data_IF_866429087380
#
_entry.id   IF_866429087380
#
_cell.length_a   1.000
_cell.length_b   1.000
_cell.length_c   1.000
_cell.angle_alpha   90.00
_cell.angle_beta   90.00
_cell.angle_gamma   90.00
#
_symmetry.space_group_name_H-M   'P 1'
#
loop_
_entity.id
_entity.type
_entity.pdbx_description
1 polymer ?
#
# COMPACT_ATOMS: atom_id res chain seq x y z
N UNK A 1 9.41 -2.05 1.84
CA UNK A 1 8.74 -2.59 0.96
C UNK A 1 9.74 -2.72 -0.43
N UNK A 2 8.94 -3.41 -1.62
CA UNK A 2 9.30 -3.06 -2.92
C UNK A 2 8.77 -2.04 -3.84
N UNK A 3 9.96 -1.51 -4.26
CA UNK A 3 9.78 -0.14 -5.31
C UNK A 3 10.02 -0.55 -6.47
N UNK A 4 9.07 -0.11 -7.35
CA UNK A 4 8.81 -0.53 -9.01
C UNK A 4 8.77 0.48 -9.80
N UNK A 5 9.68 0.73 -10.48
CA UNK A 5 9.67 2.51 -11.14
C UNK A 5 10.18 1.73 -12.75
N UNK A 6 10.00 0.70 -12.76
CA UNK A 6 10.34 0.11 -14.42
C UNK A 6 9.34 0.42 -14.99
N UNK A 7 10.24 0.94 -16.70
CA UNK A 7 9.28 1.19 -17.96
C UNK A 7 8.95 0.06 -18.58
N UNK A 8 9.25 -1.23 -18.25
CA UNK A 8 9.16 -2.49 -18.32
C UNK A 8 9.65 -3.15 -18.82
N UNK A 9 9.59 -4.83 -19.42
CA UNK A 9 8.64 -5.88 -18.21
C UNK A 9 8.60 -6.16 -17.18
N UNK A 10 8.07 -6.07 -16.38
CA UNK A 10 8.50 -6.58 -14.80
C UNK A 10 7.44 -7.45 -14.50
N UNK A 11 7.71 -9.10 -13.64
CA UNK A 11 6.99 -9.78 -13.11
C UNK A 11 7.47 -10.27 -12.13
N UNK A 12 6.18 -10.30 -11.21
CA UNK A 12 6.47 -10.65 -9.80
C UNK A 12 4.95 -11.89 -9.58
N UNK A 13 5.61 -13.26 -9.51
CA UNK A 13 4.99 -14.24 -9.21
C UNK A 13 5.16 -15.02 -8.00
N UNK A 14 4.05 -15.65 -7.26
CA UNK A 14 4.21 -15.61 -5.57
C UNK A 14 5.03 -15.34 -4.61
N UNK A 15 5.20 -13.75 -4.62
CA UNK A 15 5.95 -13.09 -4.26
C UNK A 15 5.08 -12.43 -2.83
N UNK A 16 6.04 -12.52 -1.72
CA UNK A 16 5.69 -11.72 -0.35
C UNK A 16 6.61 -10.47 0.19
N UNK A 17 5.66 -9.34 0.36
CA UNK A 17 6.06 -8.39 0.94
C UNK A 17 5.74 -7.92 2.57
N UNK A 18 6.20 -8.01 3.48
CA UNK A 18 5.21 -7.96 4.65
C UNK A 18 5.90 -6.68 5.89
N UNK A 19 5.34 -6.11 6.74
CA UNK A 19 5.80 -5.69 7.71
C UNK A 19 6.57 -4.22 7.76
N UNK A 20 6.39 -3.73 6.30
CA UNK A 20 7.39 -2.55 5.93
C UNK A 20 6.46 -1.39 6.55
N UNK A 21 7.14 -0.50 6.86
CA UNK A 21 6.29 0.53 7.63
C UNK A 21 5.97 1.68 6.67
N UNK A 22 5.98 1.69 5.23
CA UNK A 22 5.21 2.96 4.53
C UNK A 22 4.16 2.32 2.88
N UNK A 23 4.88 0.90 2.81
CA UNK A 23 4.55 0.08 1.75
C UNK A 23 4.95 -1.15 1.61
N UNK A 24 4.28 -2.46 1.21
CA UNK A 24 4.84 -3.49 1.21
C UNK A 24 4.63 -3.56 -0.64
N UNK A 25 4.03 -3.05 -1.48
CA UNK A 25 4.97 -2.88 -2.90
C UNK A 25 4.32 -1.19 -3.74
N UNK A 26 5.30 -1.01 -4.15
CA UNK A 26 4.74 0.60 -4.52
C UNK A 26 5.56 0.51 -5.81
N UNK A 27 4.37 1.00 -7.01
CA UNK A 27 4.45 1.20 -8.37
C UNK A 27 5.05 2.45 -8.60
N UNK A 28 5.66 3.34 -9.22
CA UNK A 28 5.75 4.87 -9.31
C UNK A 28 5.76 4.72 -10.50
N UNK A 29 5.06 5.33 -11.66
CA UNK A 29 5.28 5.47 -13.33
C UNK A 29 5.73 4.39 -13.66
N UNK A 30 5.29 3.26 -13.26
CA UNK A 30 5.59 2.10 -13.66
C UNK A 30 5.02 1.39 -15.41
N UNK A 31 5.66 0.83 -15.91
CA UNK A 31 5.03 0.27 -16.94
C UNK A 31 4.65 -1.42 -17.50
N UNK A 32 4.09 -1.91 -17.79
CA UNK A 32 4.30 -3.08 -18.30
C UNK A 32 4.91 -4.15 -17.03
N UNK A 33 3.83 -3.78 -16.37
CA UNK A 33 4.22 -4.27 -14.01
C UNK A 33 2.87 -5.93 -14.64
N UNK A 34 3.61 -7.45 -14.33
CA UNK A 34 2.40 -8.59 -13.96
C UNK A 34 2.98 -8.65 -11.95
N UNK A 35 1.89 -8.69 -11.62
CA UNK A 35 1.63 -8.75 -10.17
C UNK A 35 0.72 -10.37 -10.04
N UNK A 36 1.60 -11.42 -10.14
CA UNK A 36 0.80 -12.70 -9.80
C UNK A 36 0.85 -13.29 -8.51
N UNK A 37 -0.39 -13.36 -7.79
CA UNK A 37 -0.40 -14.24 -6.66
C UNK A 37 0.60 -13.47 -5.44
N UNK A 38 0.46 -12.25 -5.43
CA UNK A 38 1.23 -11.74 -4.26
C UNK A 38 0.40 -12.11 -2.72
N UNK A 39 1.26 -11.70 -1.92
CA UNK A 39 1.07 -11.20 -0.54
C UNK A 39 1.18 -10.26 -0.26
N UNK A 40 0.48 -9.51 1.00
CA UNK A 40 1.02 -8.44 1.64
C UNK A 40 0.52 -8.76 3.33
N UNK A 41 1.72 -8.21 4.35
CA UNK A 41 0.82 -8.28 5.66
C UNK A 41 1.41 -6.95 6.02
N UNK A 42 0.60 -5.89 7.02
CA UNK A 42 0.83 -4.60 7.70
C UNK A 42 1.52 -4.88 8.38
N UNK A 43 2.60 -3.83 9.24
CA UNK A 43 3.17 -4.41 10.53
C UNK A 43 2.34 -4.42 11.22
N UNK A 44 2.78 -5.06 12.68
CA UNK A 44 1.85 -5.16 14.07
C UNK A 44 1.68 -3.95 14.87
N UNK A 45 3.18 -2.75 14.73
CA UNK A 45 2.52 -2.14 15.33
C UNK A 45 1.94 -0.53 15.08
N UNK A 46 1.52 -0.95 13.67
CA UNK A 46 0.43 0.16 13.42
C UNK A 46 -0.13 0.71 14.15
N UNK A 47 -0.75 2.03 13.78
CA UNK A 47 -1.52 2.43 14.73
C UNK A 47 -1.15 3.28 16.14
N UNK A 48 0.00 2.83 16.90
CA UNK A 48 0.86 3.87 17.93
C UNK A 48 1.09 4.82 16.85
N UNK A 49 1.67 5.55 17.97
CA UNK A 49 2.19 7.29 17.67
C UNK A 49 3.41 6.81 17.09
N UNK A 50 3.77 6.04 16.47
CA UNK A 50 4.43 5.46 15.18
C UNK A 50 4.40 5.94 13.84
N UNK A 51 3.50 7.25 14.36
CA UNK A 51 3.06 7.72 12.75
C UNK A 51 4.68 8.06 11.76
N UNK A 52 4.99 7.36 11.12
CA UNK A 52 6.28 7.84 10.00
C UNK A 52 6.68 9.41 10.46
N UNK A 53 6.61 10.01 11.68
CA UNK A 53 7.39 11.31 11.26
C UNK A 53 8.10 11.25 10.51
N UNK A 54 8.29 11.58 9.54
CA UNK A 54 9.11 11.22 8.29
C UNK A 54 10.64 11.83 8.84
N UNK A 55 10.40 12.24 10.07
CA UNK A 55 12.21 12.61 10.33
C UNK A 55 12.39 11.54 11.00
N UNK A 56 11.97 10.62 11.33
CA UNK A 56 12.30 9.00 12.17
C UNK A 56 12.65 8.01 11.76
N UNK A 57 12.19 7.47 10.29
CA UNK A 57 11.75 6.46 9.76
C UNK A 57 13.49 5.90 9.35
N UNK A 58 14.29 7.18 9.43
CA UNK A 58 15.54 6.50 9.27
C UNK A 58 16.31 6.10 10.34
N UNK A 59 15.90 6.57 11.39
CA UNK A 59 16.56 6.45 12.87
C UNK A 59 15.99 5.16 13.49
N UNK A 60 14.84 4.76 13.06
CA UNK A 60 13.95 3.51 13.35
C UNK A 60 14.26 2.42 12.30
N UNK A 61 15.02 2.48 11.15
CA UNK A 61 15.32 1.53 10.58
C UNK A 61 16.96 1.09 10.49
N UNK A 62 18.16 2.02 11.56
CA UNK A 62 19.27 2.13 12.10
C UNK A 62 20.31 2.22 11.08
N UNK A 63 20.13 3.12 9.96
CA UNK A 63 20.73 3.25 9.07
C UNK A 63 21.31 4.24 9.09
N UNK A 64 22.85 4.40 9.02
CA UNK A 64 23.50 5.46 9.51
C UNK A 64 24.31 6.58 8.60
N UNK A 65 22.91 6.57 7.32
CA UNK A 65 23.40 7.65 6.31
C UNK A 65 22.74 8.69 6.95
N UNK A 66 23.99 9.98 6.86
CA UNK A 66 22.93 10.98 7.26
C UNK A 66 22.20 11.40 6.40
N UNK A 67 22.23 11.27 5.10
CA UNK A 67 21.73 11.58 3.87
C UNK A 67 19.98 10.67 3.63
N UNK A 68 19.50 9.88 4.44
CA UNK A 68 18.71 8.77 4.61
C UNK A 68 17.28 10.00 4.51
N UNK A 69 17.59 10.71 5.51
CA UNK A 69 16.01 11.46 5.22
C UNK A 69 15.80 12.22 4.39
N UNK A 70 16.95 12.91 3.72
CA UNK A 70 16.86 13.19 2.30
C UNK A 70 16.65 12.57 0.78
N UNK A 71 17.07 11.02 1.19
CA UNK A 71 16.48 10.38 0.29
C UNK A 71 15.37 9.71 0.03
N UNK A 72 14.86 9.61 1.35
CA UNK A 72 13.09 9.37 1.11
C UNK A 72 12.52 10.68 1.63
N UNK A 73 12.63 11.41 1.37
CA UNK A 73 11.64 12.94 1.13
C UNK A 73 12.44 13.10 -0.25
N UNK A 74 13.47 12.89 -1.22
CA UNK A 74 13.37 13.36 -1.79
C UNK A 74 13.30 12.20 -3.05
N UNK A 75 12.77 10.98 -2.50
CA UNK A 75 11.90 9.90 -3.48
C UNK A 75 10.43 10.99 -3.72
N UNK A 76 9.88 10.59 -4.89
CA UNK A 76 8.75 10.68 -5.35
C UNK A 76 7.89 11.24 -3.85
N UNK A 77 7.46 12.45 -4.12
CA UNK A 77 7.08 13.13 -2.23
C UNK A 77 5.97 11.89 -1.92
N UNK A 78 6.36 11.72 -0.61
CA UNK A 78 5.56 10.66 -0.05
C UNK A 78 4.48 11.57 0.09
N UNK A 79 3.07 10.81 -0.57
CA UNK A 79 2.15 11.63 -0.46
C UNK A 79 1.18 12.10 0.36
N UNK A 80 1.02 13.32 0.20
CA UNK A 80 0.08 13.86 1.15
C UNK A 80 -0.80 12.93 1.64
N UNK A 81 -1.82 12.22 1.32
CA UNK A 81 -2.10 11.09 1.74
C UNK A 81 -2.03 10.10 2.67
N UNK A 82 -0.12 9.73 3.15
CA UNK A 82 0.03 9.25 3.70
C UNK A 82 -0.03 10.23 5.24
N UNK A 83 -0.26 11.07 5.41
CA UNK A 83 -0.36 11.86 6.81
C UNK A 83 -1.66 12.34 7.52
N UNK A 84 -2.83 11.55 6.55
CA UNK A 84 -3.86 11.99 6.86
C UNK A 84 -4.67 11.09 8.61
N UNK A 85 -5.26 11.61 9.27
CA UNK A 85 -4.83 11.69 10.98
C UNK A 85 -5.99 9.98 10.84
N UNK A 86 -5.48 8.95 11.36
CA UNK A 86 -6.43 8.20 12.35
C UNK A 86 -5.97 6.62 11.33
N UNK A 87 -6.65 6.07 10.83
CA UNK A 87 -6.61 4.68 9.59
C UNK A 87 -6.07 4.92 8.79
N UNK A 88 -5.51 5.88 7.98
CA UNK A 88 -5.19 6.73 6.77
C UNK A 88 -2.79 6.86 7.13
N UNK A 89 -2.40 6.88 8.47
CA UNK A 89 -1.37 6.66 8.36
C UNK A 89 -0.96 5.09 8.96
N UNK A 90 -0.96 4.65 7.81
CA UNK A 90 -1.13 3.59 8.04
C UNK A 90 -0.41 2.36 6.87
N UNK A 91 0.72 1.51 6.64
CA UNK A 91 1.11 0.99 6.11
C UNK A 91 0.48 0.55 4.74
N UNK A 92 0.87 0.52 3.32
CA UNK A 92 -0.16 0.40 2.22
C UNK A 92 0.40 -0.80 1.62
N UNK A 93 -0.96 -1.74 1.44
CA UNK A 93 -0.13 -3.04 0.96
C UNK A 93 -0.09 -3.06 -0.51
N UNK A 94 -0.26 -2.23 -1.69
CA UNK A 94 -0.31 -2.06 -2.76
C UNK A 94 -0.46 -0.44 -3.44
N UNK A 95 0.52 0.14 -3.31
CA UNK A 95 0.18 1.37 -3.92
C UNK A 95 0.45 1.54 -5.45
N UNK A 96 -0.20 2.43 -6.35
CA UNK A 96 0.27 2.96 -7.96
C UNK A 96 0.34 4.59 -7.92
N UNK A 97 1.09 4.80 -8.66
CA UNK A 97 1.19 6.27 -9.24
C UNK A 97 1.29 6.24 -10.55
N UNK A 98 1.33 7.29 -11.08
CA UNK A 98 1.08 7.20 -12.49
C UNK A 98 1.48 6.03 -13.64
N UNK A 99 0.91 4.57 -13.07
CA UNK A 99 1.28 3.59 -13.71
C UNK A 99 0.18 3.35 -14.98
N UNK A 100 1.37 2.37 -16.13
CA UNK A 100 0.23 1.91 -17.10
C UNK A 100 0.70 0.36 -17.50
N UNK A 101 -0.46 -0.09 -17.89
CA UNK A 101 -0.38 -1.54 -18.24
C UNK A 101 0.02 -2.28 -17.00
N UNK A 102 -0.77 -2.18 -16.20
CA UNK A 102 -0.69 -3.13 -14.88
C UNK A 102 -1.37 -4.01 -14.78
N UNK A 103 -1.12 -5.09 -14.61
CA UNK A 103 -1.80 -6.56 -13.98
C UNK A 103 -1.82 -6.66 -13.02
N UNK A 104 -2.44 -6.95 -11.92
CA UNK A 104 -2.53 -7.54 -10.88
C UNK A 104 -3.70 -9.03 -10.65
N UNK A 105 -3.24 -10.38 -10.66
CA UNK A 105 -3.96 -10.99 -10.86
C UNK A 105 -3.84 -12.30 -9.45
N UNK A 106 -4.28 -12.12 -8.67
CA UNK A 106 -4.60 -12.96 -7.24
C UNK A 106 -3.78 -12.21 -6.27
N UNK A 107 -4.19 -10.69 -5.59
CA UNK A 107 -3.67 -10.50 -4.11
C UNK A 107 -4.42 -10.28 -2.81
N UNK A 108 -3.77 -11.10 -2.50
CA UNK A 108 -4.05 -10.90 -0.74
C UNK A 108 -3.48 -9.60 -0.01
N UNK A 109 -4.08 -8.87 0.45
CA UNK A 109 -3.93 -7.79 1.03
C UNK A 109 -4.03 -7.51 2.54
N UNK A 110 -3.29 -8.18 3.54
CA UNK A 110 -3.74 -8.17 5.23
C UNK A 110 -3.28 -6.62 6.00
N UNK A 111 -4.47 -6.59 7.01
CA UNK A 111 -3.73 -5.96 8.34
C UNK A 111 -4.45 -6.95 9.04
N UNK A 112 -3.92 -7.48 10.14
CA UNK A 112 -4.33 -7.92 11.23
C UNK A 112 -4.11 -7.68 12.39
N UNK A 113 -3.53 -6.16 12.33
CA UNK A 113 -3.00 -5.54 13.97
C UNK A 113 -3.46 -4.53 13.40
N UNK A 114 -3.72 -3.85 15.07
CA UNK A 114 -4.03 -2.11 15.31
C UNK A 114 -3.16 -2.24 16.37
N UNK A 115 -1.93 -1.79 16.86
CA UNK A 115 -1.18 -1.51 18.21
C UNK A 115 -1.04 -2.87 18.48
N UNK A 116 -0.43 -3.89 18.32
CA UNK A 116 -0.46 -5.52 18.51
C UNK A 116 -1.44 -5.81 18.51
N UNK A 117 -3.00 -5.35 18.47
CA UNK A 117 -4.20 -5.74 18.62
C UNK A 117 -4.77 -6.00 17.99
N UNK A 118 -5.86 -7.23 18.11
CA UNK A 118 -6.77 -7.72 17.04
C UNK A 118 -8.24 -7.34 16.92
N UNK A 119 -8.42 -6.80 17.56
CA UNK A 119 -9.92 -6.01 18.01
C UNK A 119 -10.92 -5.74 16.99
N UNK A 120 -10.08 -4.69 15.95
CA UNK A 120 -10.45 -4.22 14.85
C UNK A 120 -10.50 -5.56 13.84
N UNK A 121 -10.56 -6.20 13.80
CA UNK A 121 -10.73 -7.33 12.44
C UNK A 121 -11.60 -7.49 12.18
N UNK A 122 -13.05 -7.73 13.52
CA UNK A 122 -14.24 -7.82 13.50
C UNK A 122 -15.13 -7.05 12.83
N UNK A 123 -14.67 -5.70 12.98
CA UNK A 123 -15.15 -4.40 12.29
C UNK A 123 -14.27 -4.31 10.70
N UNK A 124 -13.45 -5.09 10.46
CA UNK A 124 -12.80 -4.70 9.22
C UNK A 124 -12.19 -3.55 8.95
N UNK A 125 -11.51 -2.77 10.32
CA UNK A 125 -11.06 -1.44 11.12
C UNK A 125 -9.58 -1.14 11.38
N UNK A 126 -8.87 -2.46 10.86
CA UNK A 126 -7.31 -2.10 11.28
C UNK A 126 -6.83 -1.24 10.42
N UNK A 127 -7.23 -0.81 9.62
CA UNK A 127 -6.73 0.68 8.34
C UNK A 127 -7.76 0.65 7.35
N UNK A 128 -8.10 1.79 6.99
CA UNK A 128 -9.08 2.16 5.75
C UNK A 128 -8.67 1.87 4.68
N UNK A 129 -7.72 1.54 4.11
CA UNK A 129 -7.01 1.11 2.65
C UNK A 129 -5.98 0.49 2.87
N UNK A 130 -5.70 -0.60 1.92
CA UNK A 130 -4.58 -1.67 2.04
C UNK A 130 -4.00 -0.95 0.43
N UNK A 131 -4.85 -1.10 -0.76
CA UNK A 131 -4.60 -0.23 -2.16
C UNK A 131 -5.07 0.56 -2.69
N UNK A 132 -3.93 1.49 -2.96
CA UNK A 132 -4.12 3.04 -3.45
C UNK A 132 -3.69 3.56 -5.15
N UNK A 133 -4.83 3.62 -5.61
CA UNK A 133 -4.09 4.09 -6.52
C UNK A 133 -4.15 5.47 -6.53
N UNK A 134 -3.29 6.52 -6.58
CA UNK A 134 -2.75 8.02 -6.79
C UNK A 134 -3.27 8.36 -8.42
N UNK A 135 -4.24 9.05 -8.45
CA UNK A 135 -4.62 9.44 -9.79
C UNK A 135 -5.11 10.76 -9.63
N UNK A 136 -3.96 11.61 -9.50
CA UNK A 136 -3.85 12.84 -9.47
C UNK A 136 -3.77 13.84 -10.68
N UNK A 137 -5.02 13.50 -11.37
CA UNK A 137 -4.21 13.86 -12.65
C UNK A 137 -4.77 13.08 -13.89
N UNK A 138 -5.29 11.98 -13.79
CA UNK A 138 -5.61 10.87 -15.26
C UNK A 138 -4.25 10.46 -15.73
N UNK A 139 -3.04 10.19 -14.54
CA UNK A 139 -1.72 9.41 -15.03
C UNK A 139 -2.10 8.03 -15.11
N UNK A 140 -2.33 7.39 -14.67
CA UNK A 140 -2.51 5.95 -14.88
C UNK A 140 -3.69 5.37 -15.80
N UNK A 141 -3.70 4.61 -16.09
CA UNK A 141 -4.51 4.03 -17.47
C UNK A 141 -3.98 2.27 -17.31
N UNK A 142 -4.57 1.58 -17.93
CA UNK A 142 -4.96 0.25 -18.20
C UNK A 142 -4.40 -0.27 -17.21
N UNK A 143 -5.08 0.01 -15.98
CA UNK A 143 -4.72 -0.94 -14.75
C UNK A 143 -5.58 -2.48 -14.47
N UNK A 144 -5.52 -3.60 -14.36
CA UNK A 144 -6.42 -4.64 -14.30
C UNK A 144 -5.97 -5.56 -12.92
N UNK A 145 -7.28 -5.06 -11.81
CA UNK A 145 -7.49 -6.34 -10.49
C UNK A 145 -8.46 -7.31 -11.02
N UNK A 146 -7.93 -8.67 -10.72
CA UNK A 146 -8.43 -9.58 -10.55
C UNK A 146 -8.09 -10.76 -9.53
N UNK A 147 -9.16 -10.83 -8.63
CA UNK A 147 -9.10 -11.79 -6.91
C UNK A 147 -8.30 -11.13 -6.28
N UNK A 148 -8.74 -9.78 -6.51
CA UNK A 148 -7.82 -8.75 -5.08
C UNK A 148 -9.18 -9.38 -3.60
N UNK A 149 -7.99 -9.21 -2.48
CA UNK A 149 -8.70 -10.01 -1.61
C UNK A 149 -8.19 -9.09 -0.33
N UNK A 150 -8.50 -8.84 0.60
CA UNK A 150 -8.51 -8.17 1.30
C UNK A 150 -8.69 -8.40 2.80
N UNK A 151 -7.77 -7.82 4.20
CA UNK A 151 -8.55 -8.14 5.53
C UNK A 151 -7.88 -7.60 6.52
N UNK A 152 -8.93 -7.08 7.12
CA UNK A 152 -8.84 -5.61 8.08
C UNK A 152 -8.47 -4.32 7.42
N UNK A 153 -9.54 -4.01 6.27
CA UNK A 153 -9.52 -2.84 5.81
C UNK A 153 -10.65 -2.44 5.60
N UNK A 154 -11.49 -1.13 5.68
CA UNK A 154 -12.52 -0.93 5.07
C UNK A 154 -12.81 -0.58 3.50
N UNK A 155 -11.75 -0.14 3.04
CA UNK A 155 -11.81 -0.02 1.26
C UNK A 155 -11.13 -1.08 0.68
N UNK A 156 -11.46 -1.97 -0.30
CA UNK A 156 -10.46 -2.47 -0.91
C UNK A 156 -9.31 -1.83 -1.84
N UNK A 157 -9.89 -0.96 -2.94
CA UNK A 157 -9.70 0.05 -3.48
C UNK A 157 -9.64 1.83 -3.21
N UNK A 158 -8.34 2.75 -3.49
CA UNK A 158 -8.96 4.10 -2.68
C UNK A 158 -8.81 4.55 -3.99
N UNK A 159 -8.96 5.64 -4.93
CA UNK A 159 -9.28 6.34 -6.09
C UNK A 159 -8.34 7.56 -5.83
N UNK A 160 -7.13 8.44 -6.14
CA UNK A 160 -7.38 9.87 -6.09
C UNK A 160 -7.43 10.12 -4.52
N UNK A 161 -7.42 9.43 -3.84
CA UNK A 161 -7.52 9.81 -1.84
C UNK A 161 -9.11 9.42 -1.48
N UNK A 162 -10.01 9.32 -2.84
CA UNK A 162 -11.47 8.72 -2.23
C UNK A 162 -11.71 7.01 -2.13
N UNK A 163 -12.85 6.73 -1.01
CA UNK A 163 -12.92 5.43 -1.17
C UNK A 163 -13.79 4.27 -2.70
N UNK A 164 -13.05 4.48 -3.32
CA UNK A 164 -13.70 3.96 -4.75
C UNK A 164 -14.19 2.77 -4.74
N UNK A 165 -13.87 1.88 -4.04
CA UNK A 165 -14.34 0.17 -3.42
C UNK A 165 -14.02 0.00 -2.15
N UNK A 166 -15.49 -0.33 -1.44
CA UNK A 166 -15.69 -0.24 -0.42
C UNK A 166 -15.91 -2.15 -0.05
N UNK A 167 -15.04 -2.39 0.94
CA UNK A 167 -14.91 -3.83 1.53
C UNK A 167 -15.76 -4.64 1.60
N UNK A 168 -17.11 -4.29 2.34
CA UNK A 168 -18.56 -4.71 3.09
C UNK A 168 -19.37 -5.28 1.81
N UNK A 169 -19.40 -4.79 0.55
CA UNK A 169 -20.31 -5.09 -0.35
C UNK A 169 -20.11 -6.19 -1.19
N UNK A 170 -18.39 -6.01 -1.31
CA UNK A 170 -17.52 -7.03 -2.03
C UNK A 170 -16.78 -7.83 -1.83
N UNK A 171 -17.37 -8.46 -0.13
CA UNK A 171 -16.63 -9.45 0.69
C UNK A 171 -16.80 -10.77 0.15
N UNK A 172 -17.87 -10.72 -0.45
CA UNK A 172 -19.02 -12.79 -1.03
C UNK A 172 -17.96 -12.54 -2.15
N UNK A 173 -18.02 -11.35 -2.97
CA UNK A 173 -17.87 -11.77 -4.44
C UNK A 173 -15.86 -11.64 -5.03
N UNK A 174 -15.67 -12.25 -5.94
CA UNK A 174 -14.53 -12.51 -6.66
C UNK A 174 -14.56 -11.04 -7.71
N UNK A 175 -13.93 -10.07 -7.49
CA UNK A 175 -13.90 -9.02 -8.33
C UNK A 175 -12.63 -9.78 -9.42
#
# INVERSE_FOLDING_TARGET
GVLIESQGPVWMYGTASEHHLLYQYSLVQAHNVLLAMIQTESPYFQGQAFAPATENVCVLAHFPDPNCSRRYMAGPEIPPWTYNKGLEDRSLGLHMNACNDIFVLGAGLYSFFDSYRQDSLSEHACQRSLCTIDDAGEQSNNIWMVNLATVGSQTLVSLGGYDWLLEAPHREGCL
#
